data_IF_680701712836
#
_entry.id   IF_680701712836
#
_cell.length_a   1.000
_cell.length_b   1.000
_cell.length_c   1.000
_cell.angle_alpha   90.00
_cell.angle_beta   90.00
_cell.angle_gamma   90.00
#
_symmetry.space_group_name_H-M   'P 1'
#
loop_
_entity.id
_entity.type
_entity.pdbx_description
1 polymer ?
#
# COMPACT_ATOMS: atom_id res chain seq x y z
N UNK A 1 -10.06 -7.26 12.44
CA UNK A 1 -9.09 -7.95 11.24
C UNK A 1 -8.37 -6.05 10.38
N UNK A 2 -7.34 -6.59 10.09
CA UNK A 2 -6.41 -5.45 9.53
C UNK A 2 -7.28 -5.13 8.01
N UNK A 3 -7.00 -3.76 7.94
CA UNK A 3 -7.06 -3.04 6.36
C UNK A 3 -6.52 -1.92 5.73
N UNK A 4 -6.06 -2.21 4.38
CA UNK A 4 -5.19 -0.61 4.31
C UNK A 4 -6.28 0.12 3.38
N UNK A 5 -6.80 1.59 3.90
CA UNK A 5 -7.15 2.38 3.25
C UNK A 5 -6.79 3.04 2.07
N UNK A 6 -6.85 2.92 0.84
CA UNK A 6 -7.11 2.51 -0.26
C UNK A 6 -7.37 3.61 -1.02
N UNK A 7 -6.51 4.67 -1.88
CA UNK A 7 -7.10 5.74 -3.40
C UNK A 7 -7.36 5.70 -4.06
N UNK A 8 -8.41 4.97 -4.98
CA UNK A 8 -8.64 4.63 -6.26
C UNK A 8 -8.87 5.76 -7.39
N UNK A 9 -8.90 5.55 -8.57
CA UNK A 9 -8.96 6.68 -9.63
C UNK A 9 -9.77 6.41 -10.70
N UNK A 10 -11.06 5.92 -10.13
CA UNK A 10 -12.46 5.47 -10.83
C UNK A 10 -13.23 6.47 -10.55
N UNK A 11 -13.12 7.40 -9.71
CA UNK A 11 -14.17 8.67 -8.86
C UNK A 11 -14.89 8.12 -7.72
N UNK A 12 -16.03 9.28 -8.06
CA UNK A 12 -16.75 9.04 -6.26
C UNK A 12 -17.52 7.79 -6.77
N UNK A 13 -17.56 6.84 -7.33
CA UNK A 13 -18.86 5.83 -7.44
C UNK A 13 -18.77 4.80 -7.38
N UNK A 14 -18.00 4.43 -6.19
CA UNK A 14 -18.15 3.45 -5.19
C UNK A 14 -18.83 3.97 -3.74
N UNK A 15 -19.67 3.15 -2.90
CA UNK A 15 -19.97 3.24 -1.60
C UNK A 15 -18.82 4.46 -0.55
N UNK A 16 -17.46 4.18 -1.10
CA UNK A 16 -16.77 4.71 0.10
C UNK A 16 -15.81 5.29 -1.17
N UNK A 17 -16.78 6.19 -1.76
CA UNK A 17 -16.42 7.79 -2.85
C UNK A 17 -14.94 7.76 -3.06
N UNK A 18 -14.62 6.55 -3.97
CA UNK A 18 -13.32 6.53 -4.43
C UNK A 18 -12.52 6.03 -3.62
N UNK A 19 -12.27 5.47 -2.58
CA UNK A 19 -11.83 4.38 -1.90
C UNK A 19 -12.41 3.13 -1.70
N UNK A 20 -11.19 1.85 -1.54
CA UNK A 20 -11.59 0.62 -1.22
C UNK A 20 -10.49 0.45 0.15
N UNK A 21 -11.28 -0.38 0.55
CA UNK A 21 -10.34 -1.60 2.01
C UNK A 21 -9.77 -2.48 1.66
N UNK A 22 -8.23 -2.72 1.26
CA UNK A 22 -8.02 -4.06 1.15
C UNK A 22 -7.38 -4.58 2.25
N UNK A 23 -7.88 -6.02 2.77
CA UNK A 23 -7.44 -6.71 3.13
C UNK A 23 -6.09 -7.09 3.95
N UNK A 24 -5.35 -7.36 4.81
CA UNK A 24 -3.49 -7.32 5.11
C UNK A 24 -3.36 -8.62 3.98
N UNK A 25 -4.31 -9.68 4.09
CA UNK A 25 -3.61 -11.22 3.77
C UNK A 25 -3.81 -10.95 2.09
N UNK A 26 -5.00 -9.96 1.32
CA UNK A 26 -5.11 -9.65 -0.10
C UNK A 26 -3.70 -8.81 -0.56
N UNK A 27 -4.10 -7.91 0.48
CA UNK A 27 -2.53 -6.67 -0.05
C UNK A 27 -1.02 -7.55 -0.34
N UNK A 28 -0.82 -8.08 0.62
CA UNK A 28 0.38 -9.79 1.15
C UNK A 28 0.19 -9.74 -0.17
N UNK A 29 -0.56 -10.25 -0.96
CA UNK A 29 -0.70 -11.93 -2.00
C UNK A 29 -0.56 -11.62 -2.96
N UNK A 30 -0.80 -10.14 -3.59
CA UNK A 30 -1.63 -9.74 -4.92
C UNK A 30 -0.38 -8.16 -5.28
N UNK A 31 -0.16 -7.50 -4.02
CA UNK A 31 1.31 -6.40 -4.27
C UNK A 31 1.71 -6.76 -5.03
N UNK A 32 2.94 -6.43 -6.31
CA UNK A 32 3.58 -6.51 -7.28
C UNK A 32 4.80 -5.67 -6.69
N UNK A 33 4.75 -4.16 -6.33
CA UNK A 33 5.67 -3.58 -5.95
C UNK A 33 4.84 -2.41 -5.72
N UNK A 34 5.98 -1.38 -4.33
CA UNK A 34 5.37 -0.49 -4.16
C UNK A 34 6.04 1.37 -4.37
N UNK A 35 6.19 2.25 -4.44
CA UNK A 35 6.80 3.31 -4.27
C UNK A 35 7.03 4.39 -2.84
N UNK A 36 8.19 4.22 -2.08
CA UNK A 36 7.96 5.19 -1.15
C UNK A 36 8.85 6.03 -1.14
N UNK A 37 8.86 6.69 -0.30
CA UNK A 37 10.20 8.29 0.16
C UNK A 37 11.08 7.02 0.46
N UNK A 38 12.75 7.56 0.58
CA UNK A 38 13.61 6.29 0.74
C UNK A 38 13.84 6.51 2.26
N UNK A 39 13.25 8.16 3.12
CA UNK A 39 13.21 8.28 4.55
C UNK A 39 12.03 6.71 5.21
N UNK A 40 11.09 6.45 3.71
CA UNK A 40 10.06 5.49 4.93
C UNK A 40 10.70 4.22 5.14
N UNK A 41 12.19 3.79 4.40
CA UNK A 41 12.36 2.56 4.39
C UNK A 41 12.68 2.25 5.66
N UNK A 42 13.08 1.08 6.77
CA UNK A 42 13.31 1.06 8.02
C UNK A 42 14.50 0.84 7.65
N UNK A 43 16.02 0.88 8.52
CA UNK A 43 17.08 1.14 8.34
C UNK A 43 17.78 -0.49 8.66
N UNK A 44 16.82 -1.16 9.06
CA UNK A 44 16.98 -2.68 8.79
C UNK A 44 17.08 -3.37 7.47
N UNK A 45 16.05 -2.11 6.66
CA UNK A 45 15.98 -2.75 5.28
C UNK A 45 16.80 -2.02 4.31
N UNK A 46 16.96 -0.68 4.88
CA UNK A 46 18.34 -0.26 3.29
C UNK A 46 19.69 -0.34 3.75
N UNK A 47 20.20 -1.31 4.94
CA UNK A 47 21.41 -2.33 4.74
C UNK A 47 21.65 -3.52 3.33
N UNK A 48 20.13 -3.64 3.26
CA UNK A 48 19.76 -4.58 2.52
C UNK A 48 20.10 -4.33 0.59
N UNK A 49 19.39 -2.85 0.56
CA UNK A 49 19.45 -2.64 -0.59
C UNK A 49 20.67 -2.12 -1.36
N UNK A 50 21.48 -1.49 -0.71
CA UNK A 50 22.97 -0.62 -1.28
C UNK A 50 22.50 0.72 -0.86
N UNK A 51 23.01 2.05 -0.68
CA UNK A 51 22.77 3.32 -0.36
C UNK A 51 22.83 4.05 -1.43
#
# INVERSE_FOLDING_TARGET
>A
KKYFYVKNSWGAVSPYQGYVYMSEPYFRLKTVSIMVHKNAVPDRVKKGIGD
#
